data_IF_245435936706
#
_entry.id   IF_245435936706
#
_cell.length_a   1.000
_cell.length_b   1.000
_cell.length_c   1.000
_cell.angle_alpha   90.00
_cell.angle_beta   90.00
_cell.angle_gamma   90.00
#
_symmetry.space_group_name_H-M   'P 1'
#
loop_
_entity.id
_entity.type
_entity.pdbx_description
1 polymer ?
#
# COMPACT_ATOMS: atom_id res chain seq x y z
N UNK A 1 9.90 24.80 -1.23
CA UNK A 1 8.59 26.38 -1.44
C UNK A 1 7.35 25.65 -1.87
N UNK A 2 6.88 25.73 -0.28
CA UNK A 2 5.13 25.58 -0.77
C UNK A 2 4.56 26.07 -1.51
N UNK A 3 4.62 27.59 -2.16
CA UNK A 3 3.55 28.02 -3.19
C UNK A 3 4.18 27.69 -4.31
N UNK A 4 5.37 27.00 -4.81
CA UNK A 4 5.30 25.56 -6.45
C UNK A 4 4.59 25.10 -5.61
N UNK A 5 4.47 24.26 -5.30
CA UNK A 5 3.71 22.81 -4.80
C UNK A 5 2.09 23.01 -4.71
N UNK A 6 1.75 24.45 -4.52
CA UNK A 6 0.21 24.65 -4.65
C UNK A 6 -0.08 24.62 -6.04
N UNK A 7 0.74 25.43 -6.56
CA UNK A 7 0.88 25.60 -8.27
C UNK A 7 0.75 24.45 -8.73
N UNK A 8 1.46 23.82 -8.75
CA UNK A 8 1.39 21.94 -9.33
C UNK A 8 0.23 21.71 -8.90
N UNK A 9 -0.34 21.41 -7.46
CA UNK A 9 -1.43 20.96 -7.04
C UNK A 9 -2.62 21.85 -7.68
N UNK A 10 -2.56 22.88 -8.22
CA UNK A 10 -3.79 23.41 -8.69
C UNK A 10 -3.98 23.31 -10.41
N UNK A 11 -2.78 22.80 -10.64
CA UNK A 11 -2.33 22.49 -12.28
C UNK A 11 -2.71 20.81 -12.18
N UNK A 12 -2.59 20.36 -11.48
CA UNK A 12 -2.19 18.71 -11.19
C UNK A 12 -1.37 17.83 -12.09
N UNK A 13 -0.31 18.61 -11.66
CA UNK A 13 0.77 18.46 -12.52
C UNK A 13 1.83 17.21 -11.48
N UNK A 14 1.00 16.10 -11.43
CA UNK A 14 1.50 14.72 -10.74
C UNK A 14 3.06 14.39 -10.95
N UNK A 15 3.12 14.62 -12.00
CA UNK A 15 4.49 14.07 -12.35
C UNK A 15 5.79 14.85 -11.85
N UNK A 16 5.58 15.59 -11.97
CA UNK A 16 6.55 17.13 -10.90
C UNK A 16 6.41 17.01 -9.30
N UNK A 17 5.30 16.42 -9.21
CA UNK A 17 5.12 16.54 -7.34
C UNK A 17 5.44 15.03 -7.20
N UNK A 18 5.20 14.25 -7.85
CA UNK A 18 5.97 12.73 -7.43
C UNK A 18 7.51 12.94 -7.34
N UNK A 19 8.38 13.60 -8.13
CA UNK A 19 9.43 13.54 -8.11
C UNK A 19 10.13 14.96 -6.95
N UNK A 20 9.42 15.94 -6.64
CA UNK A 20 9.39 16.63 -6.08
C UNK A 20 8.87 16.15 -4.10
N UNK A 21 7.98 14.97 -3.90
CA UNK A 21 7.72 14.39 -3.11
C UNK A 21 8.88 13.50 -2.98
N UNK A 22 9.72 12.49 -3.57
CA UNK A 22 10.34 11.65 -4.15
C UNK A 22 11.83 12.30 -3.17
N UNK A 23 11.96 13.61 -3.24
CA UNK A 23 13.47 14.58 -3.09
C UNK A 23 12.76 14.83 -2.05
N UNK A 24 12.12 15.78 -1.36
CA UNK A 24 11.68 16.09 -0.35
C UNK A 24 11.66 14.82 0.64
N UNK A 25 11.05 13.72 0.50
CA UNK A 25 11.02 12.66 1.33
C UNK A 25 12.72 12.06 1.63
N UNK A 26 13.73 12.17 0.45
CA UNK A 26 14.97 11.77 1.12
C UNK A 26 15.58 12.87 1.54
N UNK A 27 15.74 14.04 1.59
CA UNK A 27 15.88 15.06 2.44
C UNK A 27 15.71 14.93 4.33
N UNK A 28 14.32 14.75 4.49
CA UNK A 28 13.66 14.72 5.64
C UNK A 28 12.54 15.94 5.52
N UNK A 29 12.64 16.48 4.34
CA UNK A 29 11.54 17.91 4.64
C UNK A 29 9.73 17.21 4.75
N UNK A 30 9.71 16.64 5.83
CA UNK A 30 8.16 16.47 6.64
C UNK A 30 7.36 17.24 5.83
N UNK A 31 7.44 18.59 6.09
CA UNK A 31 6.49 19.95 5.51
C UNK A 31 6.45 19.96 4.22
N UNK A 32 6.76 19.49 3.51
CA UNK A 32 6.88 19.15 1.70
C UNK A 32 6.00 18.37 1.39
N UNK A 33 6.87 17.09 2.59
CA UNK A 33 6.19 15.62 2.31
C UNK A 33 4.00 15.97 2.53
N UNK A 34 3.88 16.04 3.52
CA UNK A 34 2.55 16.54 4.35
C UNK A 34 2.02 17.96 2.90
N UNK A 35 2.69 18.53 2.73
CA UNK A 35 1.79 19.50 1.39
C UNK A 35 1.32 19.05 0.48
N UNK A 36 2.00 18.12 -0.21
CA UNK A 36 1.91 17.37 -1.26
C UNK A 36 0.98 16.43 -1.27
N UNK A 37 1.12 15.56 -0.63
CA UNK A 37 0.07 14.47 -0.02
C UNK A 37 -1.77 15.22 0.48
N UNK A 38 -1.08 15.91 1.42
CA UNK A 38 -2.68 16.69 2.23
C UNK A 38 -2.95 17.62 1.06
N UNK A 39 -2.62 18.01 0.42
CA UNK A 39 -3.01 19.87 -0.35
C UNK A 39 -3.45 18.94 -1.68
N UNK A 40 -3.25 17.68 -2.33
CA UNK A 40 -3.93 16.62 -3.49
C UNK A 40 -5.30 16.11 -2.89
N UNK A 41 -5.13 15.37 -1.44
CA UNK A 41 -6.52 15.23 -1.15
C UNK A 41 -7.30 16.50 -0.98
N UNK A 42 -7.09 17.00 -0.07
CA UNK A 42 -7.45 18.63 0.15
C UNK A 42 -8.26 19.17 -1.55
N UNK A 43 -7.92 19.02 -2.39
CA UNK A 43 -7.96 19.58 -3.69
C UNK A 43 -8.88 19.28 -4.64
N UNK A 44 -9.33 17.47 -3.63
CA UNK A 44 -10.25 16.52 -4.66
C UNK A 44 -9.55 15.87 -4.73
N UNK A 45 -8.22 15.33 -5.15
CA UNK A 45 -8.20 14.16 -5.95
C UNK A 45 -8.40 13.26 -5.37
N UNK A 46 -8.90 11.98 -6.17
CA UNK A 46 -9.33 11.28 -5.85
C UNK A 46 -8.12 10.42 -5.34
N UNK A 47 -8.29 9.54 -4.05
CA UNK A 47 -7.13 8.80 -3.63
C UNK A 47 -6.47 7.81 -4.61
N UNK A 48 -7.13 7.30 -5.35
CA UNK A 48 -6.47 5.58 -5.80
C UNK A 48 -5.27 6.64 -6.70
N UNK A 49 -5.76 7.67 -7.32
CA UNK A 49 -4.89 8.64 -8.10
C UNK A 49 -4.41 9.37 -7.59
N UNK A 50 -3.99 9.82 -6.36
CA UNK A 50 -3.00 10.22 -5.85
C UNK A 50 -2.03 8.99 -5.42
N UNK A 51 -2.70 7.97 -5.26
CA UNK A 51 -1.53 6.61 -5.02
C UNK A 51 -0.95 6.08 -5.79
N UNK A 52 -1.92 6.40 -7.43
CA UNK A 52 -1.14 5.74 -8.78
C UNK A 52 0.07 6.99 -9.34
N UNK A 53 -0.40 7.74 -9.13
CA UNK A 53 0.13 8.65 -9.98
C UNK A 53 1.43 9.94 -9.24
N UNK A 54 1.41 9.77 -7.99
CA UNK A 54 2.39 10.95 -7.29
C UNK A 54 3.18 9.63 -6.16
N UNK A 55 2.59 8.93 -5.03
CA UNK A 55 2.76 8.19 -4.18
C UNK A 55 3.66 7.04 -4.65
N UNK A 56 2.80 6.10 -5.62
CA UNK A 56 3.98 4.99 -5.86
C UNK A 56 4.82 5.54 -7.12
N UNK A 57 4.81 6.62 -7.49
CA UNK A 57 5.89 6.53 -8.69
C UNK A 57 7.22 7.39 -7.77
N UNK A 58 6.35 7.96 -6.72
CA UNK A 58 7.63 9.23 -5.53
C UNK A 58 8.66 7.49 -5.27
N UNK A 59 7.97 6.41 -4.84
CA UNK A 59 8.40 5.49 -4.64
C UNK A 59 9.36 4.64 -5.40
N UNK A 60 9.14 4.64 -6.40
CA UNK A 60 9.87 3.97 -7.32
C UNK A 60 11.03 4.86 -7.62
N UNK A 61 10.91 6.11 -7.73
CA UNK A 61 11.90 7.09 -7.96
C UNK A 61 13.26 6.75 -6.73
N UNK A 62 12.88 6.64 -5.42
CA UNK A 62 13.65 6.39 -4.45
C UNK A 62 14.18 5.06 -4.41
N UNK A 63 13.26 3.88 -4.97
CA UNK A 63 13.94 2.67 -5.35
C UNK A 63 14.78 2.70 -6.50
N UNK A 64 14.96 3.16 -7.84
CA UNK A 64 15.47 3.40 -8.80
C UNK A 64 16.85 3.74 -7.84
N UNK A 65 17.03 5.15 -7.46
CA UNK A 65 17.75 5.74 -6.53
C UNK A 65 18.60 4.95 -5.71
N UNK A 66 18.24 4.19 -4.79
CA UNK A 66 18.91 2.92 -4.43
C UNK A 66 19.37 1.68 -4.93
N UNK A 67 18.67 1.19 -6.52
CA UNK A 67 19.40 0.36 -6.85
C UNK A 67 20.25 0.59 -8.35
N UNK A 68 20.62 2.06 -8.10
CA UNK A 68 21.61 2.65 -9.23
C UNK A 68 22.44 2.93 -8.11
N UNK A 69 22.69 2.92 -6.45
CA UNK A 69 23.99 3.32 -5.59
C UNK A 69 24.27 4.91 -5.22
N UNK A 70 22.70 5.37 -5.55
CA UNK A 70 22.59 7.01 -5.50
C UNK A 70 22.49 7.15 -4.20
N UNK A 71 22.14 6.34 -3.11
CA UNK A 71 21.37 6.43 -2.01
C UNK A 71 21.85 5.12 -0.96
N UNK A 72 21.85 4.98 0.11
CA UNK A 72 22.34 4.19 1.61
C UNK A 72 21.16 3.82 1.50
N UNK A 73 20.48 2.51 1.75
CA UNK A 73 19.31 1.71 1.93
C UNK A 73 18.39 2.08 3.68
N UNK A 74 19.26 2.84 4.14
CA UNK A 74 18.96 3.77 5.39
C UNK A 74 18.02 4.79 4.77
N UNK A 75 18.39 5.78 4.08
CA UNK A 75 17.86 6.71 3.08
C UNK A 75 16.76 6.02 2.71
N UNK A 76 16.35 5.34 2.07
CA UNK A 76 15.19 4.73 0.99
C UNK A 76 14.42 4.22 2.09
N UNK A 77 14.60 3.66 3.09
CA UNK A 77 13.89 3.40 4.21
C UNK A 77 13.18 4.80 5.04
N UNK A 78 14.19 5.55 5.33
CA UNK A 78 13.51 7.03 5.96
C UNK A 78 12.83 7.33 5.25
N UNK A 79 13.08 7.30 3.79
CA UNK A 79 12.16 8.30 3.07
C UNK A 79 10.62 7.93 2.77
N UNK A 80 10.72 6.23 2.99
CA UNK A 80 9.35 5.49 2.70
C UNK A 80 8.67 5.63 3.70
N UNK A 81 9.70 5.77 5.14
CA UNK A 81 8.65 6.15 6.59
C UNK A 81 8.02 7.43 6.53
N UNK A 82 8.73 8.29 6.21
CA UNK A 82 7.97 9.59 5.99
C UNK A 82 7.14 9.75 5.01
N UNK A 83 7.29 9.07 3.94
CA UNK A 83 5.82 9.41 2.84
C UNK A 83 4.50 8.57 3.74
N UNK A 84 4.76 6.76 4.47
CA UNK A 84 4.38 6.55 4.95
C UNK A 84 3.06 7.00 6.62
N UNK A 85 4.09 7.58 6.78
CA UNK A 85 3.09 8.72 7.95
C UNK A 85 2.10 9.85 7.37
N UNK A 86 2.25 10.09 6.53
CA UNK A 86 1.62 11.23 5.90
C UNK A 86 0.54 10.80 5.43
N UNK A 87 0.54 9.70 4.48
CA UNK A 87 -0.11 8.80 3.69
C UNK A 87 -1.68 8.13 4.90
N UNK A 88 -0.45 8.09 6.22
CA UNK A 88 -1.27 7.53 7.12
C UNK A 88 -2.53 8.80 7.57
N UNK A 89 -2.07 9.41 7.75
CA UNK A 89 -2.51 10.88 8.29
C UNK A 89 -4.07 11.33 7.15
N UNK A 90 -4.15 10.60 5.81
CA UNK A 90 -5.37 10.34 5.31
C UNK A 90 -6.67 9.74 6.14
N UNK A 91 -6.34 8.35 6.96
CA UNK A 91 -6.69 7.70 7.95
C UNK A 91 -7.94 8.70 9.17
N UNK A 92 -7.21 9.63 9.39
CA UNK A 92 -8.16 10.29 10.70
C UNK A 92 -8.89 11.29 9.70
N UNK A 93 -8.74 11.79 8.91
CA UNK A 93 -9.69 12.43 7.80
C UNK A 93 -11.00 10.94 7.49
N UNK A 94 -11.73 10.77 8.51
CA UNK A 94 -12.55 9.75 8.21
C UNK A 94 -13.55 10.72 6.97
N UNK A 95 -13.67 10.21 6.08
CA UNK A 95 -14.68 10.47 4.65
C UNK A 95 -16.10 10.28 5.79
N UNK A 96 -16.85 11.53 5.37
CA UNK A 96 -18.44 11.41 5.75
C UNK A 96 -19.13 10.15 4.83
N UNK A 97 -18.55 9.38 4.44
CA UNK A 97 -18.79 8.62 3.97
C UNK A 97 -19.46 7.54 4.55
N UNK A 98 -20.87 6.98 4.14
CA UNK A 98 -21.63 5.62 4.79
C UNK A 98 -20.86 4.76 5.24
N UNK A 99 -20.71 4.13 6.44
CA UNK A 99 -20.17 2.84 6.52
C UNK A 99 -20.86 1.73 5.72
N UNK A 100 -20.62 0.83 4.58
CA UNK A 100 -21.11 -0.15 3.94
C UNK A 100 -21.24 -1.15 4.37
N UNK A 101 -20.90 -1.64 5.62
CA UNK A 101 -21.44 -2.37 6.60
C UNK A 101 -20.92 -3.54 6.62
N UNK A 102 -19.34 -3.87 6.13
CA UNK A 102 -18.06 -4.45 5.80
C UNK A 102 -17.20 -4.99 6.65
N UNK A 103 -15.98 -5.26 6.81
CA UNK A 103 -15.05 -5.40 7.50
C UNK A 103 -14.19 -5.82 6.57
N UNK A 104 -12.59 -5.45 6.69
CA UNK A 104 -11.75 -5.68 5.98
C UNK A 104 -10.13 -5.71 6.90
N UNK A 105 -9.47 -6.87 6.54
CA UNK A 105 -8.13 -6.62 6.91
C UNK A 105 -7.27 -6.85 6.24
N UNK A 106 -6.57 -5.89 6.65
CA UNK A 106 -5.74 -5.63 5.35
C UNK A 106 -3.85 -5.76 6.38
N UNK A 107 -3.15 -7.34 5.70
CA UNK A 107 -2.18 -7.74 6.67
C UNK A 107 -1.08 -8.08 5.48
N UNK A 108 0.23 -8.01 5.48
CA UNK A 108 1.81 -8.27 4.92
C UNK A 108 1.52 -10.18 5.28
N UNK A 109 2.30 -10.08 4.15
CA UNK A 109 3.07 -11.54 4.71
C UNK A 109 4.19 -11.76 5.82
N UNK A 110 4.19 -12.85 6.13
CA UNK A 110 5.21 -13.30 7.22
C UNK A 110 6.91 -12.63 7.01
N UNK A 111 7.30 -11.82 7.94
CA UNK A 111 8.57 -11.45 7.87
C UNK A 111 8.83 -10.38 6.90
N UNK A 112 7.99 -9.65 6.30
CA UNK A 112 7.75 -8.80 5.59
C UNK A 112 7.69 -7.16 6.54
N UNK A 113 8.47 -6.31 6.12
CA UNK A 113 8.50 -5.13 6.66
C UNK A 113 7.27 -4.63 6.65
N UNK A 114 6.80 -3.29 7.44
CA UNK A 114 5.45 -2.64 7.00
C UNK A 114 5.85 -1.81 5.72
N UNK A 115 5.35 -2.44 4.97
CA UNK A 115 4.92 -1.34 3.52
C UNK A 115 4.00 -0.77 3.51
N UNK A 116 4.18 0.82 2.90
CA UNK A 116 3.77 1.74 2.35
C UNK A 116 2.24 1.04 1.13
N UNK A 117 1.99 0.12 0.42
CA UNK A 117 1.51 -0.36 0.05
C UNK A 117 -0.13 -0.80 1.10
N UNK A 118 0.83 -1.22 2.01
CA UNK A 118 -1.03 -1.89 2.90
C UNK A 118 -1.53 -0.30 3.26
N UNK A 119 -0.73 -0.01 3.96
CA UNK A 119 -1.10 1.34 4.44
C UNK A 119 -1.99 2.43 3.33
N UNK A 120 -1.93 2.39 2.17
CA UNK A 120 -2.34 3.09 0.82
C UNK A 120 -3.67 2.45 0.63
N UNK A 121 -3.86 0.69 0.93
CA UNK A 121 -4.47 -0.18 0.70
C UNK A 121 -6.02 0.18 1.49
N UNK A 122 -5.39 0.34 2.77
CA UNK A 122 -6.36 0.63 4.39
C UNK A 122 -6.76 2.04 4.14
N UNK A 123 -6.19 3.21 4.07
CA UNK A 123 -6.75 4.20 3.47
C UNK A 123 -7.77 3.94 1.97
N UNK A 124 -7.61 3.82 0.86
CA UNK A 124 -8.43 3.52 -0.16
C UNK A 124 -9.96 2.64 0.47
N UNK A 125 -9.46 1.88 1.10
CA UNK A 125 -10.89 0.59 1.68
C UNK A 125 -11.60 1.56 2.04
N UNK A 126 -10.93 2.57 3.46
CA UNK A 126 -11.90 3.68 4.47
C UNK A 126 -12.11 4.00 3.75
N UNK A 127 -12.07 5.10 2.67
CA UNK A 127 -12.50 6.10 2.30
C UNK A 127 -13.97 5.27 1.08
N UNK A 128 -13.75 3.60 0.67
CA UNK A 128 -14.76 2.91 0.03
C UNK A 128 -15.65 2.80 1.03
N UNK A 129 -16.05 3.23 2.40
CA UNK A 129 -16.86 3.07 3.42
C UNK A 129 -16.59 1.41 4.27
N UNK A 130 -15.98 0.73 3.87
CA UNK A 130 -15.27 -0.46 5.12
C UNK A 130 -14.58 0.06 6.35
N UNK A 131 -14.62 -0.27 7.43
CA UNK A 131 -14.12 -0.90 8.60
C UNK A 131 -12.92 -1.56 8.85
N UNK A 132 -11.59 -1.16 8.68
CA UNK A 132 -9.94 -1.84 8.55
C UNK A 132 -9.81 -1.90 9.73
N UNK A 133 -9.31 -3.06 9.74
CA UNK A 133 -8.23 -3.67 10.63
C UNK A 133 -6.85 -3.52 9.76
N UNK A 134 -5.50 -3.05 10.13
CA UNK A 134 -4.56 -2.95 9.49
C UNK A 134 -3.71 -4.12 10.37
N UNK A 135 -3.14 -5.08 10.14
CA UNK A 135 -2.00 -5.83 11.46
C UNK A 135 -1.02 -5.67 10.87
N UNK A 136 -0.42 -4.44 10.29
CA UNK A 136 0.78 -4.18 9.41
C UNK A 136 1.95 -5.10 9.19
N UNK A 137 3.26 -5.09 9.67
CA UNK A 137 4.16 -6.34 9.63
C UNK A 137 4.25 -7.22 10.63
N UNK A 138 3.42 -7.37 11.47
CA UNK A 138 3.19 -8.39 12.18
C UNK A 138 1.80 -9.36 11.83
N UNK A 139 2.02 -10.40 10.97
CA UNK A 139 1.99 -11.35 10.60
C UNK A 139 2.21 -12.42 10.77
N UNK A 140 0.95 -13.50 11.75
CA UNK A 140 1.28 -14.72 11.51
C UNK A 140 -0.23 -15.34 11.20
N UNK A 141 0.10 -15.92 10.07
CA UNK A 141 -0.88 -16.81 9.18
C UNK A 141 -1.71 -17.56 9.31
N UNK A 142 -1.03 -18.36 10.52
CA UNK A 142 -1.46 -19.46 10.97
C UNK A 142 -2.44 -18.98 11.69
N UNK A 143 -2.99 -17.85 12.61
CA UNK A 143 -3.61 -17.30 13.39
C UNK A 143 -5.08 -16.34 12.32
N UNK A 144 -4.55 -16.25 11.08
CA UNK A 144 -5.51 -15.62 10.32
C UNK A 144 -7.22 -16.14 10.33
N UNK A 145 -7.49 -17.48 10.51
CA UNK A 145 -9.19 -18.03 10.52
C UNK A 145 -9.16 -17.76 12.11
N UNK A 146 -8.78 -17.42 12.56
CA UNK A 146 -9.07 -17.30 14.50
C UNK A 146 -9.48 -15.32 14.14
N UNK A 147 -8.71 -14.65 13.68
CA UNK A 147 -8.59 -13.28 13.04
C UNK A 147 -10.66 -13.27 12.51
N UNK A 148 -10.25 -13.46 11.82
CA UNK A 148 -11.35 -13.40 10.53
C UNK A 148 -12.84 -13.53 11.37
N UNK A 149 -12.84 -14.94 11.71
CA UNK A 149 -14.00 -15.05 12.93
C UNK A 149 -14.06 -13.72 13.84
N UNK A 150 -13.27 -13.72 14.46
CA UNK A 150 -13.13 -12.66 15.86
C UNK A 150 -13.76 -11.19 15.08
N UNK A 151 -12.98 -11.00 14.53
CA UNK A 151 -13.26 -9.59 13.86
C UNK A 151 -14.22 -9.73 13.07
N UNK A 152 -15.41 -10.64 12.56
CA UNK A 152 -16.23 -10.45 11.70
C UNK A 152 -15.85 -9.72 10.26
N UNK A 153 -14.59 -10.43 10.02
CA UNK A 153 -13.82 -9.64 8.40
C UNK A 153 -14.53 -10.41 7.24
N UNK A 154 -14.83 -9.79 6.67
CA UNK A 154 -15.38 -9.75 5.35
C UNK A 154 -14.86 -10.05 3.76
N UNK A 155 -13.44 -9.55 3.58
CA UNK A 155 -12.82 -9.27 3.45
C UNK A 155 -11.15 -9.25 3.91
N UNK A 156 -10.42 -9.77 3.02
CA UNK A 156 -8.74 -9.77 3.61
C UNK A 156 -8.27 -9.23 2.10
N UNK A 157 -7.12 -8.45 2.65
CA UNK A 157 -6.42 -7.61 1.84
C UNK A 157 -4.94 -7.81 1.94
N UNK A 158 -3.98 -8.67 1.00
CA UNK A 158 -2.58 -9.02 0.70
C UNK A 158 -1.85 -8.02 -0.17
N UNK A 159 -0.49 -7.28 0.38
CA UNK A 159 0.13 -6.53 -0.27
C UNK A 159 1.61 -7.34 -0.15
N UNK A 160 1.84 -7.16 -1.87
CA UNK A 160 3.63 -7.53 -1.70
C UNK A 160 3.98 -6.93 -3.18
N UNK A 161 5.05 -5.67 -2.22
CA UNK A 161 5.69 -5.37 -2.97
C UNK A 161 7.01 -6.11 -3.65
N UNK A 162 7.78 -4.88 -4.61
CA UNK A 162 8.75 -5.30 -5.62
C UNK A 162 9.94 -4.77 -4.92
N UNK A 163 9.96 -4.17 -3.88
CA UNK A 163 10.99 -3.38 -3.00
C UNK A 163 12.43 -4.64 -2.76
N UNK A 164 13.56 -3.99 -2.67
CA UNK A 164 14.59 -4.93 -1.85
C UNK A 164 14.27 -5.15 -0.66
N UNK A 165 13.27 -4.23 -0.33
CA UNK A 165 13.23 -4.53 1.14
C UNK A 165 12.47 -5.49 1.50
N UNK A 166 11.87 -5.69 0.74
CA UNK A 166 10.72 -7.24 0.68
C UNK A 166 11.36 -8.17 0.67
N UNK A 167 11.32 -9.27 2.16
CA UNK A 167 11.54 -10.40 1.88
C UNK A 167 10.85 -11.49 1.42
N UNK A 168 9.89 -11.14 1.30
CA UNK A 168 8.94 -12.19 0.78
C UNK A 168 9.12 -12.96 -0.81
N UNK A 169 9.76 -11.97 -1.77
CA UNK A 169 10.25 -12.35 -2.93
C UNK A 169 11.65 -12.65 -2.93
N UNK A 170 12.24 -12.27 -1.88
CA UNK A 170 13.86 -13.20 -1.98
C UNK A 170 14.01 -14.77 -2.24
N UNK A 171 14.98 -14.89 -3.45
CA UNK A 171 15.04 -16.75 -3.65
C UNK A 171 14.63 -17.77 -2.79
N UNK A 172 15.11 -17.54 -1.15
CA UNK A 172 15.06 -18.42 -0.33
C UNK A 172 13.71 -18.36 0.52
N UNK A 173 13.04 -17.41 0.35
CA UNK A 173 11.29 -17.05 1.08
C UNK A 173 10.39 -17.14 -0.41
N UNK A 174 10.58 -17.46 -1.23
CA UNK A 174 9.37 -17.71 -2.64
C UNK A 174 8.32 -18.68 -2.48
N UNK A 175 9.15 -19.78 -2.05
CA UNK A 175 8.55 -20.69 -1.62
C UNK A 175 7.65 -20.65 -0.61
N UNK A 176 7.80 -20.23 0.72
CA UNK A 176 7.16 -19.89 1.85
C UNK A 176 5.96 -19.31 1.59
N UNK A 177 6.63 -18.07 0.78
CA UNK A 177 5.39 -16.92 0.05
C UNK A 177 3.70 -17.38 -0.91
N UNK A 178 4.68 -18.61 -1.38
CA UNK A 178 3.91 -19.01 -2.40
C UNK A 178 2.51 -19.75 -1.59
N UNK A 179 3.55 -21.00 -0.94
CA UNK A 179 2.62 -21.53 -0.18
C UNK A 179 1.39 -20.71 1.13
N UNK A 180 1.85 -19.53 1.48
CA UNK A 180 0.96 -18.76 2.57
C UNK A 180 0.33 -18.69 1.59
N UNK A 181 0.24 -17.81 0.36
CA UNK A 181 -0.96 -17.57 -0.30
C UNK A 181 -2.01 -18.45 -0.88
N UNK A 182 -1.58 -19.90 -1.16
CA UNK A 182 -2.42 -20.62 -1.40
C UNK A 182 -3.49 -21.50 -0.17
N UNK A 183 -2.50 -20.77 1.27
CA UNK A 183 -3.09 -21.59 2.52
C UNK A 183 -3.98 -19.80 2.95
N UNK A 184 -3.64 -19.06 2.56
CA UNK A 184 -4.51 -17.78 2.79
C UNK A 184 -5.79 -18.09 2.14
N UNK A 185 -5.54 -18.47 0.84
CA UNK A 185 -7.08 -19.02 -0.27
C UNK A 185 -7.97 -19.81 0.37
N UNK A 186 -7.17 -21.46 0.83
CA UNK A 186 -7.92 -22.19 1.76
C UNK A 186 -8.82 -21.42 2.70
N UNK A 187 -8.31 -21.01 3.63
CA UNK A 187 -9.23 -20.46 4.76
C UNK A 187 -9.97 -19.51 4.11
N UNK A 188 -10.05 -18.44 3.59
CA UNK A 188 -11.20 -17.54 2.67
C UNK A 188 -12.14 -18.34 2.31
N UNK A 189 -11.91 -19.63 0.93
CA UNK A 189 -12.93 -20.26 0.71
C UNK A 189 -13.51 -21.24 2.03
N UNK A 190 -12.80 -21.80 2.86
CA UNK A 190 -13.47 -22.27 3.95
C UNK A 190 -14.70 -21.45 4.87
N UNK A 191 -14.04 -19.95 4.80
CA UNK A 191 -14.90 -19.43 5.75
C UNK A 191 -15.87 -18.49 4.78
N UNK A 192 -15.55 -18.44 3.26
CA UNK A 192 -16.89 -17.69 2.69
C UNK A 192 -16.70 -16.20 2.34
N UNK A 193 -15.39 -15.75 2.32
CA UNK A 193 -14.93 -14.60 2.42
C UNK A 193 -14.22 -14.10 1.14
N UNK A 194 -14.49 -12.83 0.67
CA UNK A 194 -13.24 -12.40 0.08
C UNK A 194 -12.09 -12.34 0.43
N UNK A 195 -10.76 -12.59 -0.58
CA UNK A 195 -9.79 -12.53 -0.43
C UNK A 195 -9.00 -11.32 -1.90
N UNK A 196 -7.94 -10.50 -1.47
CA UNK A 196 -7.22 -9.91 -2.58
C UNK A 196 -6.12 -9.89 -1.83
N UNK A 197 -5.07 -10.20 -3.59
CA UNK A 197 -3.41 -10.04 -3.23
C UNK A 197 -3.04 -8.78 -4.33
N UNK A 198 -2.53 -7.99 -3.66
CA UNK A 198 -1.95 -6.73 -4.87
C UNK A 198 -0.43 -6.53 -4.68
N UNK A 199 0.32 -5.85 -5.51
CA UNK A 199 1.38 -4.97 -5.66
C UNK A 199 2.03 -6.28 -6.42
N UNK A 200 3.47 -4.98 -7.13
CA UNK A 200 4.05 -5.46 -7.95
C UNK A 200 4.75 -7.01 -7.79
N UNK A 201 5.06 -7.47 -6.45
CA UNK A 201 5.83 -8.46 -6.10
C UNK A 201 5.40 -9.81 -6.68
N UNK A 202 3.96 -9.54 -6.54
CA UNK A 202 2.97 -11.02 -7.15
C UNK A 202 3.59 -11.35 -8.38
N UNK A 203 3.72 -10.45 -9.63
CA UNK A 203 3.37 -10.78 -10.85
C UNK A 203 5.19 -11.39 -11.11
N UNK A 204 6.51 -11.27 -10.15
CA UNK A 204 7.06 -11.49 -9.91
C UNK A 204 7.21 -13.27 -9.84
N UNK A 205 6.38 -14.04 -8.85
CA UNK A 205 5.79 -15.61 -8.87
C UNK A 205 5.64 -15.80 -9.61
N UNK A 206 6.36 -16.96 -10.68
CA UNK A 206 6.11 -17.60 -11.78
C UNK A 206 5.23 -18.59 -11.52
N UNK A 207 5.40 -18.81 -10.18
CA UNK A 207 4.11 -20.07 -9.64
C UNK A 207 2.57 -19.54 -9.42
N UNK A 208 2.71 -18.28 -9.48
CA UNK A 208 1.32 -17.69 -9.03
C UNK A 208 0.71 -17.04 -9.70
N UNK A 209 1.64 -16.38 -10.94
CA UNK A 209 0.81 -15.37 -11.85
C UNK A 209 0.27 -16.04 -12.73
N UNK A 210 -0.80 -15.25 -12.92
CA UNK A 210 -1.88 -15.50 -13.67
C UNK A 210 -2.83 -17.03 -13.22
N UNK A 211 -2.49 -17.64 -11.80
CA UNK A 211 -3.50 -18.56 -11.49
C UNK A 211 -3.74 -18.18 -10.21
N UNK A 212 -4.41 -16.69 -9.88
CA UNK A 212 -4.83 -16.53 -8.71
C UNK A 212 -6.04 -15.44 -9.07
N UNK A 213 -7.14 -15.42 -8.78
CA UNK A 213 -8.00 -14.30 -9.09
C UNK A 213 -8.01 -13.36 -7.63
N UNK A 214 -8.57 -12.23 -8.82
CA UNK A 214 -8.88 -10.99 -7.42
C UNK A 214 -7.43 -10.31 -7.11
N UNK A 215 -6.59 -9.88 -8.01
CA UNK A 215 -5.29 -9.43 -8.01
C UNK A 215 -5.27 -8.22 -8.70
N UNK A 216 -4.93 -7.26 -8.01
CA UNK A 216 -4.45 -6.08 -8.52
C UNK A 216 -3.27 -5.21 -8.83
N UNK A 217 -3.07 -4.47 -9.33
CA UNK A 217 -0.96 -3.78 -9.76
C UNK A 217 -1.23 -2.68 -9.22
N UNK A 218 -2.44 -1.59 -9.36
CA UNK A 218 -2.96 -0.48 -8.92
C UNK A 218 -3.99 -0.10 -8.26
N UNK A 219 -4.07 1.07 -7.63
CA UNK A 219 -4.92 1.71 -6.60
C UNK A 219 -6.18 2.05 -6.99
N UNK A 220 -6.60 2.23 -8.50
CA UNK A 220 -7.28 2.35 -9.59
C UNK A 220 -8.31 0.86 -9.70
N UNK A 221 -7.07 -0.04 -9.49
CA UNK A 221 -7.83 -1.34 -9.99
C UNK A 221 -8.10 -2.07 -8.76
N UNK A 222 -7.71 -1.56 -7.51
CA UNK A 222 -8.21 -2.36 -6.06
C UNK A 222 -9.44 -1.40 -6.10
N UNK A 223 -9.69 -0.52 -6.45
CA UNK A 223 -10.97 0.44 -6.58
C UNK A 223 -12.14 -0.58 -7.12
N UNK A 224 -11.64 -1.19 -8.71
CA UNK A 224 -13.02 -2.13 -9.38
C UNK A 224 -13.04 -3.34 -7.94
N UNK A 225 -12.62 -3.41 -7.62
CA UNK A 225 -12.47 -4.76 -6.81
C UNK A 225 -13.22 -4.77 -5.42
N UNK A 226 -13.32 -3.04 -4.49
CA UNK A 226 -13.98 -3.16 -3.62
C UNK A 226 -15.17 -2.56 -3.37
#
# INVERSE_FOLDING_TARGET
DHKKIYGLINQQNYKQLALDLADASLIADESIVDTIINGLYMNGTPVADLFDFVVDIAGNIVEDKLKNNKIAHTDAYLSRKIITRSVDGLNRDKPNGNFNGKNALCINFEDNLPDIGVVMSEVLMRHNGYNVFNSGSHAELGELSSIIVKRKINIVLFYLCNLQCCNAVVEDNVSKTVNQIYDSIKVANKLKIDILFGGEGLFLLDDIKGKIDNTFLTYNDLKKLI
#
